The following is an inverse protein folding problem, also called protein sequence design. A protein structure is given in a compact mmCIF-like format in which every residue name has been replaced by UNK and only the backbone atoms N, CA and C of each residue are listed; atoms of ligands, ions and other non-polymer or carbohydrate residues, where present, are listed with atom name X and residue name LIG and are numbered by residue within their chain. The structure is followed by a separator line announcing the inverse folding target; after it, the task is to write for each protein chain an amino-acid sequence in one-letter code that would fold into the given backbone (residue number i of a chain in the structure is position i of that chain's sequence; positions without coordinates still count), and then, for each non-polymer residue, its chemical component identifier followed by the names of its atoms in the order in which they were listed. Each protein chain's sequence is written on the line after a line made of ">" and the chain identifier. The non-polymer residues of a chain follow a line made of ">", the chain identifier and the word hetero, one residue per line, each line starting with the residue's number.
data_IF_434868563358
#
_entry.id   IF_434868563358
#
_cell.length_a   1.000
_cell.length_b   1.000
_cell.length_c   1.000
_cell.angle_alpha   90.00
_cell.angle_beta   90.00
_cell.angle_gamma   90.00
#
_symmetry.space_group_name_H-M   'P 1'
#
loop_
_entity.id
_entity.type
_entity.pdbx_description
1 polymer ?
#
# COMPACT_ATOMS: atom_id res chain seq x y z
N UNK A 1 -32.30 21.09 -6.20
CA UNK A 1 -32.53 19.52 -5.57
C UNK A 1 -33.91 19.90 -4.74
N UNK A 2 -35.02 19.04 -4.60
CA UNK A 2 -35.93 19.55 -4.21
C UNK A 2 -36.20 19.03 -2.74
N UNK A 3 -36.30 19.36 -1.31
CA UNK A 3 -36.24 19.13 -0.04
C UNK A 3 -37.25 18.72 0.14
N UNK A 4 -37.81 17.74 0.72
CA UNK A 4 -38.66 16.67 1.68
C UNK A 4 -38.83 17.23 2.45
N UNK A 5 -39.99 17.37 3.00
CA UNK A 5 -40.42 17.74 4.29
C UNK A 5 -40.61 16.59 5.33
N UNK A 6 -39.94 16.73 6.22
CA UNK A 6 -39.51 15.66 7.82
C UNK A 6 -41.07 15.61 8.96
N UNK A 7 -41.38 14.81 9.34
CA UNK A 7 -42.37 14.33 10.55
C UNK A 7 -42.39 15.87 11.17
N UNK A 8 -40.94 16.05 11.76
CA UNK A 8 -40.66 17.09 12.84
C UNK A 8 -40.51 19.13 12.29
N UNK A 9 -41.53 18.70 10.73
CA UNK A 9 -41.54 19.74 10.11
C UNK A 9 -40.64 20.53 9.69
N UNK A 10 -39.45 19.68 9.65
CA UNK A 10 -37.93 20.23 9.06
C UNK A 10 -38.12 19.79 7.33
N UNK A 11 -36.80 20.58 6.41
CA UNK A 11 -36.87 20.21 5.21
C UNK A 11 -35.54 19.31 5.04
N UNK A 12 -35.55 18.33 4.42
CA UNK A 12 -34.36 17.58 4.46
C UNK A 12 -34.16 17.62 2.49
N UNK A 13 -32.73 17.85 2.21
CA UNK A 13 -32.37 17.77 0.97
C UNK A 13 -30.98 16.67 0.85
N UNK A 14 -30.99 15.47 0.54
CA UNK A 14 -29.31 14.79 0.21
C UNK A 14 -28.67 15.33 -1.29
N UNK A 15 -27.59 15.77 -0.74
CA UNK A 15 -26.94 16.50 -2.35
C UNK A 15 -25.66 15.06 -2.14
N UNK A 16 -25.31 14.73 -3.66
CA UNK A 16 -24.23 13.65 -3.64
C UNK A 16 -23.13 14.57 -4.51
N UNK A 17 -21.99 13.86 -4.34
CA UNK A 17 -20.56 14.42 -5.19
C UNK A 17 -21.19 13.80 -6.29
N UNK A 18 -21.46 13.01 -6.97
CA UNK A 18 -21.68 12.63 -8.30
C UNK A 18 -22.36 13.29 -9.07
N UNK A 19 -23.71 14.20 -8.43
CA UNK A 19 -24.40 15.11 -9.30
C UNK A 19 -23.02 16.28 -9.09
N UNK A 20 -22.08 16.82 -8.74
CA UNK A 20 -21.20 17.84 -9.16
C UNK A 20 -19.62 16.97 -9.98
N UNK A 21 -20.15 16.39 -10.57
CA UNK A 21 -19.08 15.74 -11.28
C UNK A 21 -17.82 15.33 -10.06
N UNK A 22 -18.18 14.60 -9.28
CA UNK A 22 -16.91 14.41 -8.32
C UNK A 22 -16.06 15.10 -7.73
N UNK A 23 -16.49 16.48 -7.69
CA UNK A 23 -15.78 17.07 -7.03
C UNK A 23 -15.05 16.94 -5.72
N UNK A 24 -14.53 17.42 -5.22
CA UNK A 24 -13.63 17.79 -3.73
C UNK A 24 -13.62 19.40 -3.07
N UNK A 25 -13.67 19.66 -2.00
CA UNK A 25 -13.45 20.80 -1.72
C UNK A 25 -14.42 21.32 -0.94
N UNK A 26 -14.98 22.36 -0.90
CA UNK A 26 -16.45 23.52 -0.33
C UNK A 26 -17.24 23.40 -1.40
N UNK A 27 -18.16 22.91 -0.15
CA UNK A 27 -19.53 22.58 -1.06
C UNK A 27 -20.90 23.55 -0.97
N UNK A 28 -20.78 24.41 -1.30
CA UNK A 28 -21.80 25.53 -0.91
C UNK A 28 -23.00 25.40 -0.90
N UNK A 29 -24.21 25.59 -0.07
CA UNK A 29 -25.79 25.41 -0.84
C UNK A 29 -26.33 26.72 -0.33
N UNK A 30 -27.03 27.03 -1.48
CA UNK A 30 -28.16 28.27 -1.04
C UNK A 30 -29.41 27.74 -0.93
N UNK A 31 -30.67 28.08 -0.04
CA UNK A 31 -31.74 27.69 0.23
C UNK A 31 -32.95 28.70 0.05
N UNK A 32 -34.03 28.65 -1.10
CA UNK A 32 -34.73 29.12 -1.26
C UNK A 32 -36.23 28.17 -1.17
N UNK A 33 -37.26 28.89 -0.89
CA UNK A 33 -38.57 28.35 -1.25
C UNK A 33 -39.54 29.18 -2.45
N UNK A 34 -40.33 28.48 -2.51
CA UNK A 34 -41.10 29.16 -3.71
C UNK A 34 -42.54 29.85 -3.10
N UNK A 35 -42.60 30.42 -3.41
CA UNK A 35 -44.21 31.07 -3.26
C UNK A 35 -45.46 30.49 -4.02
N UNK A 36 -46.64 30.37 -3.94
CA UNK A 36 -47.63 29.78 -4.69
C UNK A 36 -47.34 30.19 -6.00
N UNK A 37 -47.03 31.83 -6.22
CA UNK A 37 -46.91 32.33 -7.29
C UNK A 37 -45.92 31.93 -8.34
N UNK A 38 -45.10 31.31 -7.70
CA UNK A 38 -43.98 30.58 -7.95
C UNK A 38 -42.30 31.49 -7.76
N UNK A 39 -42.68 32.38 -7.53
CA UNK A 39 -41.76 33.43 -7.27
C UNK A 39 -40.41 32.70 -5.84
N UNK A 40 -39.30 32.29 -6.65
CA UNK A 40 -38.00 31.78 -5.45
C UNK A 40 -37.39 32.95 -4.53
N UNK A 41 -37.74 32.80 -2.95
CA UNK A 41 -36.85 33.36 -1.89
C UNK A 41 -35.72 32.87 -1.05
N UNK A 42 -34.91 33.69 -1.19
CA UNK A 42 -33.80 33.38 -0.63
C UNK A 42 -33.90 33.18 1.11
N UNK A 43 -33.44 32.14 1.94
CA UNK A 43 -33.79 32.01 3.01
C UNK A 43 -32.09 31.70 4.08
N UNK A 44 -31.53 31.21 3.28
CA UNK A 44 -30.14 31.28 3.69
C UNK A 44 -29.00 30.47 2.49
N UNK A 45 -28.08 30.16 3.68
CA UNK A 45 -26.73 29.37 2.80
C UNK A 45 -26.41 28.34 3.91
N UNK A 46 -25.52 27.56 3.54
CA UNK A 46 -24.66 26.58 4.09
C UNK A 46 -23.50 26.16 3.40
N UNK A 47 -22.21 25.68 3.89
CA UNK A 47 -21.29 25.22 3.29
C UNK A 47 -20.75 23.64 4.06
N UNK A 48 -20.57 23.06 3.38
CA UNK A 48 -19.43 21.97 3.99
C UNK A 48 -18.27 21.35 3.02
N UNK A 49 -16.80 21.40 3.82
CA UNK A 49 -15.70 20.91 2.84
C UNK A 49 -15.72 19.58 2.88
N UNK A 50 -16.03 18.73 1.95
CA UNK A 50 -15.72 17.35 1.41
C UNK A 50 -14.26 16.97 1.56
N UNK A 51 -13.17 16.35 2.34
CA UNK A 51 -11.82 16.28 2.84
C UNK A 51 -12.06 15.39 0.99
N UNK A 52 -10.65 16.00 0.72
CA UNK A 52 -9.81 15.24 -0.65
C UNK A 52 -9.74 13.80 0.13
N UNK A 53 -9.84 12.42 -0.98
CA UNK A 53 -9.22 11.15 -0.62
C UNK A 53 -8.22 11.42 -1.03
N UNK A 54 -7.05 10.75 0.00
CA UNK A 54 -5.33 10.60 -0.65
C UNK A 54 -4.93 9.57 -1.18
N UNK A 55 -3.94 9.33 -1.86
CA UNK A 55 -3.48 7.83 -1.78
C UNK A 55 -3.07 7.47 -0.89
N UNK A 56 -3.06 6.40 -0.56
CA UNK A 56 -2.91 5.26 0.64
C UNK A 56 -2.89 3.68 -0.03
N UNK A 57 -2.02 3.25 1.21
CA UNK A 57 -2.02 1.84 0.92
C UNK A 57 -1.40 1.60 2.64
N UNK A 58 -1.47 0.20 3.02
CA UNK A 58 -0.45 -0.63 3.49
C UNK A 58 0.34 -1.97 3.47
N UNK A 59 1.42 -1.28 2.94
CA UNK A 59 2.89 -1.82 3.00
C UNK A 59 3.52 -2.81 3.78
N UNK A 60 3.77 -4.01 3.81
CA UNK A 60 4.20 -5.41 4.22
C UNK A 60 4.83 -5.80 3.74
N UNK A 61 6.00 -6.58 4.59
CA UNK A 61 7.34 -7.39 4.04
C UNK A 61 6.50 -8.88 4.09
N UNK A 62 5.97 -9.84 3.10
CA UNK A 62 5.95 -10.49 3.33
C UNK A 62 6.76 -12.51 2.88
N UNK A 63 6.78 -13.52 3.32
CA UNK A 63 7.06 -14.37 2.87
C UNK A 63 8.67 -14.68 2.76
N UNK A 64 9.46 -13.86 4.04
CA UNK A 64 10.54 -13.86 4.22
C UNK A 64 11.45 -15.25 3.99
N UNK A 65 12.50 -15.52 3.06
CA UNK A 65 13.17 -16.74 3.11
C UNK A 65 14.71 -16.24 2.93
N UNK A 66 15.14 -16.08 4.31
CA UNK A 66 16.87 -16.23 4.87
C UNK A 66 17.89 -17.23 3.34
N UNK A 67 17.51 -18.49 3.83
CA UNK A 67 17.82 -19.12 2.55
C UNK A 67 17.90 -18.51 1.22
N UNK A 68 17.01 -18.48 0.27
CA UNK A 68 16.60 -17.86 -0.61
C UNK A 68 17.60 -16.35 -0.50
N UNK A 69 17.43 -15.63 0.39
CA UNK A 69 17.70 -14.51 0.49
C UNK A 69 16.57 -13.80 -0.58
N UNK A 70 15.32 -13.68 0.00
CA UNK A 70 14.21 -13.02 -0.64
C UNK A 70 13.33 -12.60 0.06
N UNK A 71 12.48 -11.85 0.06
CA UNK A 71 10.94 -11.56 0.70
C UNK A 71 10.33 -10.91 -0.01
N UNK A 72 8.85 -11.09 -0.56
CA UNK A 72 7.74 -9.99 -1.11
C UNK A 72 7.23 -9.07 -0.38
N UNK A 73 7.35 -8.29 -1.10
CA UNK A 73 6.89 -6.40 -0.80
C UNK A 73 5.42 -6.75 -1.03
N UNK A 74 4.13 -7.16 -0.35
CA UNK A 74 2.67 -6.64 -0.41
C UNK A 74 2.01 -5.38 0.10
N UNK A 75 1.02 -5.11 -0.80
CA UNK A 75 1.08 -4.15 -0.47
C UNK A 75 -1.11 -3.99 -0.74
N UNK A 76 -1.84 -3.69 0.17
CA UNK A 76 -3.16 -3.74 0.57
C UNK A 76 -3.53 -2.37 0.78
N UNK A 77 -5.31 -2.41 0.97
CA UNK A 77 -6.41 -1.74 1.60
C UNK A 77 -5.92 -0.37 0.49
N UNK A 78 -5.58 -0.53 -1.01
CA UNK A 78 -5.17 0.60 -1.25
C UNK A 78 -6.46 1.21 -1.77
N UNK A 79 -5.96 2.95 -1.43
CA UNK A 79 -7.07 3.88 -2.10
C UNK A 79 -5.94 4.77 -2.82
N UNK A 80 -6.87 5.42 -4.27
CA UNK A 80 -6.27 5.93 -4.75
C UNK A 80 -7.45 6.59 -5.77
N UNK A 81 -7.85 7.62 -5.31
CA UNK A 81 -9.20 8.57 -5.77
C UNK A 81 -8.77 8.75 -7.61
N UNK A 82 -7.69 9.03 -7.54
CA UNK A 82 -7.40 9.14 -9.69
C UNK A 82 -6.82 7.96 -9.95
N UNK A 83 -6.69 7.34 -9.65
CA UNK A 83 -6.96 5.45 -10.23
C UNK A 83 -5.28 5.35 -10.27
N UNK A 84 -4.66 4.13 -10.36
CA UNK A 84 -3.51 3.66 -10.40
C UNK A 84 -3.13 3.54 -11.84
N UNK A 85 -2.43 3.92 -12.67
CA UNK A 85 -1.39 3.51 -13.89
C UNK A 85 -0.26 1.72 -13.33
N UNK A 86 0.36 2.16 -12.83
CA UNK A 86 1.58 0.95 -11.97
C UNK A 86 1.59 1.20 -10.54
N UNK A 87 2.39 0.80 -9.71
CA UNK A 87 3.02 0.72 -8.26
C UNK A 87 4.48 0.06 -8.52
N UNK A 88 5.58 1.17 -7.77
CA UNK A 88 6.86 1.19 -8.18
C UNK A 88 7.41 0.64 -6.72
N UNK A 89 8.07 -0.08 -6.78
CA UNK A 89 8.93 -0.38 -5.24
C UNK A 89 10.49 0.08 -5.50
N UNK A 90 10.71 1.11 -4.71
CA UNK A 90 11.81 1.27 -5.11
C UNK A 90 12.85 0.68 -3.63
N UNK A 91 13.84 -0.53 -3.95
CA UNK A 91 14.32 -1.08 -2.63
C UNK A 91 16.20 -1.09 -2.85
N UNK A 92 16.48 -0.84 -1.56
CA UNK A 92 18.09 -0.93 -1.47
C UNK A 92 18.66 -1.23 0.30
N UNK A 93 19.64 -1.78 0.40
CA UNK A 93 20.36 -2.20 1.29
C UNK A 93 20.47 -1.10 1.94
N UNK A 94 20.65 -0.82 3.05
CA UNK A 94 20.75 0.23 4.34
C UNK A 94 22.68 0.34 4.84
N UNK A 95 23.53 -0.58 4.12
CA UNK A 95 24.71 -0.99 4.48
C UNK A 95 25.11 -0.31 3.02
N UNK A 96 24.50 -0.59 1.82
CA UNK A 96 25.47 -0.12 0.43
C UNK A 96 24.81 1.36 0.09
N UNK A 97 23.76 1.95 1.38
CA UNK A 97 22.91 2.85 0.98
C UNK A 97 21.91 3.12 -0.23
N UNK A 98 21.78 4.05 -1.32
CA UNK A 98 21.00 4.27 -2.24
C UNK A 98 22.10 3.86 -3.28
N UNK A 99 23.19 3.30 -3.32
CA UNK A 99 24.13 2.39 -4.49
C UNK A 99 24.05 1.60 -4.95
N UNK A 100 22.75 0.59 -4.44
CA UNK A 100 22.40 -0.22 -5.01
C UNK A 100 21.14 -0.27 -5.41
N UNK A 101 20.46 0.77 -5.30
CA UNK A 101 18.87 1.11 -5.66
C UNK A 101 18.54 0.23 -6.78
N UNK A 102 17.34 -0.72 -6.75
CA UNK A 102 16.36 -1.44 -7.79
C UNK A 102 15.12 -1.02 -7.84
N UNK A 103 14.29 -0.68 -8.72
CA UNK A 103 13.08 -0.18 -9.01
C UNK A 103 12.24 -1.38 -9.50
N UNK A 104 11.63 -2.04 -9.20
CA UNK A 104 10.51 -2.94 -8.85
C UNK A 104 8.92 -2.81 -9.48
N UNK A 105 8.46 -2.95 -10.37
CA UNK A 105 7.19 -2.98 -10.92
C UNK A 105 6.15 -4.29 -10.51
N UNK A 106 5.36 -3.99 -9.08
CA UNK A 106 4.54 -4.84 -8.27
C UNK A 106 2.99 -5.22 -9.34
N UNK A 107 2.92 -6.18 -9.11
CA UNK A 107 1.67 -6.99 -9.87
C UNK A 107 0.37 -6.76 -9.32
N UNK A 108 -0.58 -6.51 -10.08
CA UNK A 108 -1.91 -6.52 -9.77
C UNK A 108 -2.50 -7.75 -9.31
N UNK A 109 -2.78 -7.94 -7.87
CA UNK A 109 -3.62 -9.49 -7.94
C UNK A 109 -4.66 -9.92 -8.17
N UNK A 110 -5.38 -11.00 -8.05
CA UNK A 110 -6.96 -10.84 -8.19
C UNK A 110 -7.87 -10.47 -7.17
N UNK A 111 -7.22 -10.26 -6.08
CA UNK A 111 -7.70 -9.78 -4.62
C UNK A 111 -7.51 -8.11 -4.55
N UNK A 112 -7.06 -7.47 -5.36
CA UNK A 112 -6.60 -6.07 -5.35
C UNK A 112 -6.22 -5.81 -4.59
N UNK A 113 -5.16 -6.86 -4.27
CA UNK A 113 -3.48 -6.39 -3.83
C UNK A 113 -2.24 -6.38 -4.76
N UNK A 114 -1.20 -5.45 -4.48
CA UNK A 114 0.16 -5.27 -5.07
C UNK A 114 0.81 -6.32 -4.99
N UNK A 115 1.66 -6.93 -5.00
CA UNK A 115 2.76 -7.93 -5.00
C UNK A 115 4.04 -7.81 -5.75
N UNK A 116 5.00 -8.05 -5.36
CA UNK A 116 6.49 -8.41 -5.81
C UNK A 116 7.51 -8.63 -4.69
N UNK A 117 8.46 -9.79 -5.27
CA UNK A 117 9.48 -10.73 -4.95
C UNK A 117 10.55 -9.55 -4.81
N UNK A 118 11.34 -9.40 -4.31
CA UNK A 118 12.91 -8.70 -4.19
C UNK A 118 14.00 -9.76 -3.71
N UNK A 119 15.09 -9.78 -4.46
CA UNK A 119 15.95 -10.96 -3.85
C UNK A 119 17.60 -10.17 -4.19
N UNK A 120 18.22 -10.87 -2.81
CA UNK A 120 19.72 -10.31 -2.99
C UNK A 120 20.33 -10.18 -3.72
N UNK A 121 20.82 -10.81 -5.08
CA UNK A 121 20.68 -10.99 -6.13
C UNK A 121 20.52 -9.56 -6.89
N UNK A 122 19.71 -8.89 -7.34
CA UNK A 122 19.54 -7.52 -7.23
C UNK A 122 20.05 -6.38 -6.61
N UNK A 123 20.49 -6.63 -5.18
CA UNK A 123 21.56 -5.72 -4.72
C UNK A 123 22.84 -6.19 -3.97
N UNK A 124 23.53 -6.48 -5.00
CA UNK A 124 25.04 -7.43 -5.01
C UNK A 124 25.12 -8.03 -3.68
N UNK A 125 24.01 -9.16 -3.92
CA UNK A 125 23.65 -10.50 -2.90
C UNK A 125 24.21 -9.33 -1.22
N UNK A 126 24.00 -8.27 -1.15
CA UNK A 126 24.20 -7.34 0.65
C UNK A 126 23.40 -8.53 1.36
N UNK A 127 23.51 -8.35 2.69
CA UNK A 127 23.43 -8.68 3.89
C UNK A 127 22.85 -7.50 5.17
N UNK A 128 21.51 -7.88 5.90
CA UNK A 128 21.16 -6.49 6.84
C UNK A 128 19.38 -6.25 6.14
N UNK A 129 19.99 -5.08 6.67
CA UNK A 129 18.20 -4.53 6.20
C UNK A 129 18.27 -3.94 4.86
N UNK A 130 17.29 -4.10 4.64
CA UNK A 130 16.55 -3.88 3.28
C UNK A 130 15.40 -2.78 3.46
N UNK A 131 15.20 -1.86 2.55
CA UNK A 131 14.67 -0.91 2.93
C UNK A 131 13.87 -1.08 1.30
N UNK A 132 12.38 -0.63 1.40
CA UNK A 132 11.54 -0.90 0.41
C UNK A 132 10.39 0.43 0.41
N UNK A 133 10.68 1.07 -0.13
CA UNK A 133 9.60 2.65 -0.54
C UNK A 133 8.56 2.11 -1.58
N UNK A 134 7.09 2.38 -1.61
CA UNK A 134 6.16 2.54 -2.61
C UNK A 134 5.83 3.43 -2.92
N UNK A 135 5.53 3.85 -3.95
CA UNK A 135 4.94 4.79 -5.29
C UNK A 135 3.99 4.26 -5.93
N UNK A 136 2.92 5.14 -6.31
CA UNK A 136 1.91 5.11 -7.10
C UNK A 136 1.70 5.70 -8.11
N UNK A 137 2.12 5.35 -9.47
CA UNK A 137 1.79 6.12 -10.65
C UNK A 137 0.58 6.65 -10.67
N UNK A 138 0.28 7.26 -10.81
CA UNK A 138 -1.64 7.60 -11.07
C UNK A 138 -1.53 7.68 -12.74
N UNK A 139 -3.18 7.56 -12.68
CA UNK A 139 -3.42 7.78 -14.26
C UNK A 139 -3.34 9.46 -14.82
N UNK A 140 -3.11 10.24 -14.08
CA UNK A 140 -2.84 11.65 -14.16
C UNK A 140 -0.84 11.74 -14.58
N UNK A 141 -0.63 10.99 -14.54
CA UNK A 141 0.78 10.58 -14.78
C UNK A 141 1.99 11.53 -13.58
N UNK A 142 1.00 11.80 -12.40
CA UNK A 142 1.54 12.11 -11.04
C UNK A 142 2.51 10.87 -10.48
N UNK A 143 3.14 11.04 -9.34
CA UNK A 143 3.57 9.77 -8.67
C UNK A 143 3.43 10.27 -6.98
N UNK A 144 3.26 9.05 -6.30
CA UNK A 144 3.31 9.69 -4.78
C UNK A 144 3.42 8.48 -4.35
N UNK A 145 4.19 9.10 -3.12
CA UNK A 145 4.88 8.07 -2.32
C UNK A 145 3.37 7.61 -1.27
N UNK A 146 3.01 6.16 -1.15
CA UNK A 146 2.29 5.78 0.39
C UNK A 146 2.91 5.01 1.31
N UNK A 147 3.62 4.76 1.43
CA UNK A 147 4.70 4.23 2.63
C UNK A 147 6.07 3.59 2.22
N UNK A 148 6.40 2.35 2.95
CA UNK A 148 7.67 1.26 2.66
C UNK A 148 7.39 0.45 4.05
N UNK A 149 8.26 -0.47 3.98
CA UNK A 149 8.82 -1.54 4.92
C UNK A 149 9.91 -1.90 4.77
N UNK A 150 10.84 -2.63 5.97
CA UNK A 150 11.97 -2.74 6.16
C UNK A 150 11.86 -4.39 6.31
N UNK A 151 12.86 -5.01 6.09
CA UNK A 151 13.24 -6.31 6.27
C UNK A 151 14.45 -6.62 6.59
N UNK A 152 15.05 -7.47 7.32
CA UNK A 152 16.19 -8.21 7.82
C UNK A 152 16.38 -9.37 7.18
N UNK A 153 17.58 -9.11 6.03
CA UNK A 153 18.03 -10.65 5.48
C UNK A 153 19.55 -10.23 5.69
N UNK A 154 19.68 -12.26 6.82
CA UNK A 154 21.05 -12.11 7.64
C UNK A 154 21.85 -13.13 6.50
N UNK A 155 22.93 -12.73 6.98
CA UNK A 155 24.42 -13.87 6.19
C UNK A 155 23.95 -15.09 6.45
N UNK A 156 23.98 -16.00 4.83
CA UNK A 156 23.42 -16.97 4.93
C UNK A 156 24.75 -17.80 6.25
N UNK A 157 23.79 -18.82 6.72
CA UNK A 157 24.49 -19.44 8.04
C UNK A 157 24.65 -20.76 7.10
N UNK A 158 26.49 -20.56 6.88
CA UNK A 158 27.10 -21.90 6.66
C UNK A 158 27.41 -23.21 7.85
N UNK A 159 26.95 -24.10 7.21
CA UNK A 159 27.47 -25.32 8.25
C UNK A 159 28.34 -25.86 7.65
N UNK A 160 29.36 -26.38 8.00
CA UNK A 160 30.39 -27.40 7.99
C UNK A 160 29.82 -28.85 8.76
N UNK A 161 29.32 -29.56 7.76
CA UNK A 161 29.56 -31.22 8.19
C UNK A 161 30.78 -32.23 8.26
N UNK A 162 31.14 -32.01 9.74
CA UNK A 162 32.03 -32.96 9.69
C UNK A 162 31.56 -34.17 9.79
N UNK A 163 31.90 -35.25 8.93
CA UNK A 163 31.37 -36.83 9.34
C UNK A 163 32.59 -37.68 9.82
N UNK A 164 32.56 -37.91 10.63
CA UNK A 164 33.76 -39.13 11.21
C UNK A 164 33.00 -40.34 10.77
N UNK A 165 33.88 -40.91 9.92
CA UNK A 165 33.54 -42.30 9.42
C UNK A 165 33.84 -43.00 10.33
N UNK A 166 33.25 -43.07 11.54
CA UNK A 166 33.79 -44.69 12.64
C UNK A 166 34.53 -45.15 11.93
N UNK A 167 34.25 -46.23 12.88
CA UNK A 167 35.02 -47.51 13.69
C UNK A 167 34.73 -48.50 11.76
N UNK A 168 36.00 -48.72 11.27
CA UNK A 168 35.84 -50.08 9.60
C UNK A 168 36.68 -51.26 10.12
N UNK A 169 36.41 -52.33 9.46
CA UNK A 169 37.38 -53.90 9.53
C UNK A 169 37.12 -54.36 11.07
N UNK A 170 37.85 -54.42 11.10
CA UNK A 170 37.52 -55.29 12.74
C UNK A 170 38.10 -54.58 13.74
N UNK A 171 37.76 -53.07 13.40
CA UNK A 171 38.01 -52.67 15.10
C UNK A 171 35.99 -51.98 15.26
N UNK A 172 35.62 -52.27 15.99
CA UNK A 172 33.86 -52.49 16.49
C UNK A 172 33.60 -51.04 17.51
N UNK A 173 34.97 -49.82 17.46
CA UNK A 173 34.28 -48.74 18.16
C UNK A 173 34.50 -49.14 19.66
N UNK A 174 34.49 -47.94 20.34
CA UNK A 174 33.66 -47.86 21.83
C UNK A 174 32.09 -48.45 22.14
N UNK A 175 32.13 -50.14 22.65
CA UNK A 175 30.96 -50.15 23.23
C UNK A 175 30.62 -49.99 24.27
N UNK A 176 29.80 -48.69 25.03
CA UNK A 176 28.97 -48.72 26.05
C UNK A 176 28.37 -50.04 26.69
N UNK A 177 29.03 -50.46 27.48
CA UNK A 177 28.16 -51.13 28.86
C UNK A 177 27.61 -51.16 29.92
#
# INVERSE_FOLDING_TARGET
>A
HEAERQSDGSYLAKITKSEHKNGTGKYISHVYYQGLEGTLTAIGATSITLPELKASGTVTAINVNDQAGSYEVKISNVVAPKGIRKVFIQTWTEAGGQDDIVWHEAQLQTDGTYLVKITKSEHKNGTGKYISHVYYRMLDGSMIAVGGTQVELPTARSYTIYIDPGHGGVDSGASYG
#
